data_IF_149728611049
#
_entry.id   IF_149728611049
#
_cell.length_a   1.000
_cell.length_b   1.000
_cell.length_c   1.000
_cell.angle_alpha   90.00
_cell.angle_beta   90.00
_cell.angle_gamma   90.00
#
_symmetry.space_group_name_H-M   'P 1'
#
loop_
_entity.id
_entity.type
_entity.pdbx_description
1 polymer ?
#
# COMPACT_ATOMS: atom_id res chain seq x y z
N UNK A 1 24.53 10.20 -21.60
CA UNK A 1 23.38 9.83 -20.78
C UNK A 1 23.06 8.59 -19.98
N UNK A 2 21.85 8.82 -19.38
CA UNK A 2 21.47 8.00 -18.73
C UNK A 2 20.42 6.90 -19.39
N UNK A 3 20.75 5.60 -19.64
CA UNK A 3 19.88 4.38 -19.88
C UNK A 3 19.37 3.54 -19.03
N UNK A 4 18.28 3.06 -19.29
CA UNK A 4 17.61 2.05 -18.23
C UNK A 4 17.13 2.50 -16.86
N UNK A 5 16.64 3.77 -17.20
CA UNK A 5 16.73 4.32 -15.89
C UNK A 5 14.75 3.98 -15.89
N UNK A 6 14.51 4.73 -14.64
CA UNK A 6 12.69 4.44 -14.08
C UNK A 6 12.91 5.77 -13.49
N UNK A 7 11.77 6.42 -13.26
CA UNK A 7 11.49 7.53 -12.22
C UNK A 7 10.42 7.28 -11.31
N UNK A 8 10.80 7.54 -10.00
CA UNK A 8 10.08 6.25 -8.67
C UNK A 8 9.71 7.75 -8.33
N UNK A 9 8.44 7.20 -7.93
CA UNK A 9 7.51 8.65 -7.12
C UNK A 9 6.64 8.16 -6.45
N UNK A 10 6.79 8.77 -4.63
CA UNK A 10 5.09 8.31 -3.95
C UNK A 10 4.03 9.18 -3.66
N UNK A 11 3.21 8.32 -3.84
CA UNK A 11 1.68 9.28 -3.89
C UNK A 11 0.86 9.58 -2.70
N UNK A 12 1.26 10.01 -1.83
CA UNK A 12 0.34 10.06 -0.46
C UNK A 12 -0.46 11.65 -0.47
N UNK A 13 -1.55 11.34 0.31
CA UNK A 13 -2.73 12.95 0.57
C UNK A 13 -2.65 12.58 2.13
N UNK A 14 -1.80 12.58 2.76
CA UNK A 14 -2.46 12.93 4.65
C UNK A 14 -3.20 13.72 4.57
N UNK A 15 -3.70 14.99 4.32
CA UNK A 15 -4.81 15.90 4.42
C UNK A 15 -6.05 15.61 3.81
N UNK A 16 -6.01 14.64 3.32
CA UNK A 16 -7.16 13.70 2.49
C UNK A 16 -8.35 13.46 3.47
N UNK A 17 -9.35 14.66 3.42
CA UNK A 17 -10.77 14.14 4.25
C UNK A 17 -11.52 13.34 3.86
N UNK A 18 -12.00 12.36 2.69
CA UNK A 18 -12.42 12.21 2.04
C UNK A 18 -11.97 10.86 1.04
N UNK A 19 -12.12 9.77 0.71
CA UNK A 19 -11.60 8.57 -0.49
C UNK A 19 -11.81 9.63 -1.68
N UNK A 20 -12.83 10.70 -1.75
CA UNK A 20 -12.58 11.21 -2.93
C UNK A 20 -11.38 12.72 -3.29
N UNK A 21 -10.80 13.26 -1.87
CA UNK A 21 -9.97 13.96 -2.48
C UNK A 21 -8.24 12.81 -2.32
N UNK A 22 -8.37 11.74 -2.27
CA UNK A 22 -7.38 11.53 -2.86
C UNK A 22 -7.30 10.61 -4.39
N UNK A 23 -8.06 10.88 -4.87
CA UNK A 23 -8.19 10.60 -6.37
C UNK A 23 -8.23 12.09 -6.81
N UNK A 24 -8.82 13.31 -6.40
CA UNK A 24 -8.50 14.52 -6.54
C UNK A 24 -7.59 15.14 -6.88
N UNK A 25 -6.45 13.98 -6.19
CA UNK A 25 -4.66 14.69 -5.43
C UNK A 25 -3.70 13.69 -6.63
N UNK A 26 -4.50 12.58 -7.15
CA UNK A 26 -3.49 12.24 -8.14
C UNK A 26 -3.82 12.01 -9.24
N UNK A 27 -5.35 13.01 -10.07
CA UNK A 27 -5.72 13.41 -11.02
C UNK A 27 -5.15 15.18 -11.39
N UNK A 28 -4.58 16.17 -10.10
CA UNK A 28 -4.24 16.86 -9.87
C UNK A 28 -1.92 16.70 -10.28
N UNK A 29 -1.61 15.67 -9.85
CA UNK A 29 -0.62 15.69 -10.05
C UNK A 29 -0.05 15.01 -11.40
N UNK A 30 -1.06 14.11 -11.96
CA UNK A 30 -1.13 13.38 -13.42
C UNK A 30 -0.39 14.07 -14.46
N UNK A 31 -0.43 15.55 -14.90
CA UNK A 31 0.04 16.21 -15.92
C UNK A 31 1.23 16.42 -15.74
N UNK A 32 2.08 16.39 -14.66
CA UNK A 32 3.49 16.08 -14.13
C UNK A 32 4.16 15.09 -14.36
N UNK A 33 3.54 13.67 -13.83
CA UNK A 33 3.90 12.58 -13.59
C UNK A 33 4.49 12.46 -15.55
N UNK A 34 2.87 12.92 -16.36
CA UNK A 34 3.02 12.42 -17.52
C UNK A 34 3.92 13.48 -18.47
N UNK A 35 4.20 14.60 -17.94
CA UNK A 35 5.13 15.87 -18.30
C UNK A 35 6.25 14.68 -18.08
N UNK A 36 6.81 13.99 -17.17
CA UNK A 36 8.39 13.85 -16.71
C UNK A 36 8.28 13.12 -17.71
N UNK A 37 7.65 11.87 -17.84
CA UNK A 37 7.55 10.50 -18.55
C UNK A 37 7.67 11.01 -20.58
N UNK A 38 7.01 12.14 -20.60
CA UNK A 38 7.34 12.00 -21.97
C UNK A 38 8.69 13.22 -22.97
N UNK A 39 8.89 13.82 -21.76
CA UNK A 39 10.28 14.79 -22.37
C UNK A 39 11.28 13.79 -21.77
N UNK A 40 11.46 13.12 -20.99
CA UNK A 40 12.57 12.11 -20.57
C UNK A 40 12.74 10.79 -21.09
N UNK A 41 11.56 10.19 -21.86
CA UNK A 41 10.99 9.03 -21.70
C UNK A 41 11.58 7.91 -21.61
N UNK A 42 11.07 8.28 -20.36
CA UNK A 42 11.30 7.00 -18.66
C UNK A 42 10.11 6.50 -18.72
N UNK A 43 9.70 5.21 -18.13
CA UNK A 43 8.81 4.71 -17.23
C UNK A 43 8.27 5.44 -15.77
N UNK A 44 7.36 5.59 -15.96
CA UNK A 44 7.39 6.18 -14.06
C UNK A 44 6.72 4.65 -13.59
N UNK A 45 7.40 4.83 -12.35
CA UNK A 45 6.53 3.83 -11.75
C UNK A 45 6.23 4.74 -10.13
N UNK A 46 5.26 4.26 -9.55
CA UNK A 46 4.38 4.24 -8.19
C UNK A 46 5.00 3.58 -7.01
N UNK A 47 6.08 4.08 -6.74
CA UNK A 47 7.04 2.86 -5.50
C UNK A 47 5.79 3.44 -4.33
N UNK A 48 4.89 3.69 -3.85
CA UNK A 48 4.03 3.17 -2.46
C UNK A 48 2.92 4.16 -2.80
N UNK A 49 2.03 3.80 -2.45
CA UNK A 49 0.57 4.96 -2.13
C UNK A 49 0.01 4.13 -1.23
N UNK A 50 -0.91 4.70 -0.64
CA UNK A 50 -2.26 4.07 0.36
C UNK A 50 -3.33 5.51 0.16
N UNK A 51 -4.24 5.29 0.18
CA UNK A 51 -5.60 5.75 0.80
C UNK A 51 -6.33 5.95 1.71
N UNK A 52 -5.73 5.40 3.09
CA UNK A 52 -5.67 5.55 4.26
C UNK A 52 -5.87 6.90 5.04
N UNK A 53 -6.97 7.16 6.12
CA UNK A 53 -7.97 6.52 6.67
C UNK A 53 -9.49 6.46 5.90
N UNK A 54 -8.90 7.11 4.61
CA UNK A 54 -10.74 7.86 3.72
C UNK A 54 -10.39 6.27 2.64
N UNK A 55 -10.12 5.15 2.79
CA UNK A 55 -10.11 4.39 1.36
C UNK A 55 -11.31 3.87 1.82
N UNK A 56 -11.72 3.58 0.34
CA UNK A 56 -13.51 2.95 -0.37
C UNK A 56 -12.50 2.14 -1.13
N UNK A 57 -13.23 0.81 -1.74
CA UNK A 57 -12.99 0.02 -2.58
C UNK A 57 -13.34 0.54 -4.24
N UNK A 58 -14.25 1.15 -4.22
CA UNK A 58 -14.31 1.83 -5.23
C UNK A 58 -13.64 3.06 -5.79
N UNK A 59 -13.15 3.74 -4.71
CA UNK A 59 -12.16 4.65 -5.02
C UNK A 59 -10.44 4.31 -5.20
N UNK A 60 -10.28 3.33 -4.36
CA UNK A 60 -9.11 2.15 -4.82
C UNK A 60 -8.72 1.54 -6.16
N UNK A 61 -10.10 1.04 -6.68
CA UNK A 61 -9.92 0.69 -7.82
C UNK A 61 -9.90 2.31 -9.06
N UNK A 62 -10.64 2.94 -9.03
CA UNK A 62 -9.98 3.86 -9.66
C UNK A 62 -8.76 4.28 -9.94
N UNK A 63 -8.56 4.54 -8.64
CA UNK A 63 -7.08 5.15 -8.48
C UNK A 63 -6.08 4.12 -9.22
N UNK A 64 -5.96 3.09 -8.72
CA UNK A 64 -5.09 2.06 -9.49
C UNK A 64 -5.33 1.73 -11.15
N UNK A 65 -6.87 2.00 -11.51
CA UNK A 65 -6.97 2.23 -13.07
C UNK A 65 -6.67 3.15 -13.40
N UNK A 66 -6.22 4.41 -13.22
CA UNK A 66 -5.87 5.79 -13.33
C UNK A 66 -4.19 5.49 -13.87
N UNK A 67 -3.69 4.91 -12.82
CA UNK A 67 -2.22 4.75 -12.50
C UNK A 67 -1.76 3.85 -14.14
N UNK A 68 -2.76 2.44 -14.05
CA UNK A 68 -2.91 1.70 -14.88
C UNK A 68 -3.08 1.65 -16.56
N UNK A 69 -4.05 2.72 -16.67
CA UNK A 69 -4.29 3.31 -18.16
C UNK A 69 -3.46 3.98 -18.32
N UNK A 70 -2.89 4.78 -17.96
CA UNK A 70 -1.30 6.21 -18.02
C UNK A 70 -0.06 4.76 -18.38
N UNK A 71 0.00 3.59 -17.57
CA UNK A 71 1.21 2.84 -18.05
C UNK A 71 2.15 2.87 -16.96
N UNK A 72 1.54 3.54 -15.86
CA UNK A 72 2.69 3.09 -14.42
C UNK A 72 2.56 2.13 -13.84
N UNK A 73 3.87 1.67 -13.56
CA UNK A 73 3.80 0.94 -12.63
C UNK A 73 3.34 1.20 -11.18
N UNK A 74 2.83 0.26 -10.21
CA UNK A 74 2.63 0.75 -9.25
C UNK A 74 2.60 -0.21 -7.98
N UNK A 75 3.01 0.26 -6.61
CA UNK A 75 2.89 -0.46 -5.59
C UNK A 75 2.31 -0.24 -4.04
N UNK A 76 1.13 -0.67 -3.59
CA UNK A 76 0.62 0.17 -2.73
C UNK A 76 1.65 -0.27 -1.06
N UNK A 77 1.54 0.51 -0.65
CA UNK A 77 2.28 0.58 0.85
C UNK A 77 1.00 0.51 1.76
N UNK A 78 0.95 -0.92 2.22
CA UNK A 78 1.46 -1.65 2.35
C UNK A 78 1.03 -3.25 2.53
N UNK A 79 1.64 -4.70 1.55
CA UNK A 79 0.96 -5.78 1.56
C UNK A 79 0.78 -6.16 2.93
N UNK A 80 1.17 -5.73 4.07
CA UNK A 80 1.13 -6.35 5.35
C UNK A 80 1.72 -5.32 6.69
N UNK A 81 0.40 -5.33 7.56
CA UNK A 81 1.44 -4.99 8.88
C UNK A 81 0.85 -5.49 9.68
N UNK A 82 1.20 -5.55 10.86
CA UNK A 82 1.34 -6.49 12.09
C UNK A 82 1.56 -5.52 13.37
N UNK A 83 0.65 -5.21 14.22
CA UNK A 83 0.98 -4.56 15.07
C UNK A 83 0.80 -5.34 16.49
N UNK A 84 1.69 -4.92 17.35
CA UNK A 84 1.89 -6.01 19.14
C UNK A 84 0.72 -4.63 19.74
N UNK A 85 0.36 -3.50 19.44
CA UNK A 85 -0.37 -2.75 20.75
C UNK A 85 -1.50 -2.83 19.81
N UNK A 86 -3.03 -2.99 20.15
CA UNK A 86 -3.99 -2.66 19.55
C UNK A 86 -4.44 -3.59 17.91
N UNK A 87 -5.80 -3.11 17.99
CA UNK A 87 -6.51 -3.31 17.10
C UNK A 87 -5.93 -3.20 15.51
N UNK A 88 -6.50 -3.61 14.34
CA UNK A 88 -6.06 -3.52 12.88
C UNK A 88 -5.30 -2.44 12.66
N UNK A 89 -4.12 -2.55 12.24
CA UNK A 89 -3.36 -1.05 11.36
C UNK A 89 -4.12 -1.14 10.05
N UNK A 90 -4.88 0.34 9.36
CA UNK A 90 -5.46 0.21 8.12
C UNK A 90 -4.42 0.23 7.09
N UNK A 91 -3.24 0.27 7.85
CA UNK A 91 -1.90 0.49 6.30
C UNK A 91 -1.64 -0.56 5.31
N UNK A 92 -2.10 -1.71 6.10
CA UNK A 92 -1.73 -3.13 5.21
C UNK A 92 -3.11 -3.68 4.99
N UNK A 93 -2.64 -3.79 3.66
CA UNK A 93 -3.44 -5.00 2.88
C UNK A 93 -4.03 -6.14 3.65
N UNK A 94 -3.37 -6.62 4.39
CA UNK A 94 -4.12 -7.51 5.46
C UNK A 94 -3.10 -7.29 6.49
N UNK A 95 -3.74 -7.57 7.63
CA UNK A 95 -3.55 -6.95 9.04
C UNK A 95 -3.97 -8.19 10.27
N UNK A 96 -3.26 -7.71 11.79
CA UNK A 96 -3.45 -8.44 12.64
C UNK A 96 -4.76 -8.13 13.07
N UNK A 97 -5.84 -9.23 13.36
CA UNK A 97 -7.51 -8.60 13.67
C UNK A 97 -7.08 -8.38 15.73
N UNK A 98 -6.43 -8.77 16.48
CA UNK A 98 -6.17 -8.74 17.56
C UNK A 98 -4.62 -8.48 17.85
N UNK A 99 -4.27 -7.53 18.53
CA UNK A 99 -2.82 -7.29 19.33
C UNK A 99 -2.00 -8.71 18.98
N UNK A 100 -0.76 -8.80 18.72
CA UNK A 100 0.13 -9.74 18.77
C UNK A 100 1.17 -9.58 19.92
N UNK A 101 1.98 -10.30 20.23
CA UNK A 101 3.12 -10.36 21.31
C UNK A 101 4.34 -10.42 20.78
N UNK A 102 4.78 -9.05 20.58
CA UNK A 102 6.25 -8.91 20.66
C UNK A 102 7.06 -9.85 20.11
N UNK A 103 7.79 -10.27 19.43
CA UNK A 103 9.22 -11.15 19.24
C UNK A 103 10.31 -10.61 20.35
N UNK A 104 11.09 -11.38 21.44
CA UNK A 104 12.09 -10.73 22.17
C UNK A 104 13.15 -11.80 21.36
N UNK A 105 14.37 -12.19 20.55
CA UNK A 105 15.24 -12.95 20.18
C UNK A 105 16.21 -13.27 20.87
N UNK A 106 16.29 -12.46 22.02
CA UNK A 106 17.19 -12.40 23.25
C UNK A 106 16.52 -12.90 24.34
N UNK A 107 15.38 -13.30 24.48
CA UNK A 107 15.01 -13.24 25.53
C UNK A 107 13.78 -14.79 25.84
N UNK A 108 13.13 -14.92 24.40
CA UNK A 108 12.15 -15.73 23.98
C UNK A 108 13.12 -17.39 23.68
N UNK A 109 11.98 -18.23 24.22
CA UNK A 109 12.40 -19.58 24.10
C UNK A 109 12.30 -19.73 22.10
N UNK A 110 13.13 -20.70 21.64
CA UNK A 110 12.85 -21.36 20.01
C UNK A 110 11.36 -21.35 19.96
N UNK A 111 10.64 -22.31 21.20
CA UNK A 111 9.30 -22.64 20.67
C UNK A 111 8.23 -21.16 20.81
N UNK A 112 8.74 -20.58 22.05
CA UNK A 112 8.08 -19.20 21.86
C UNK A 112 8.10 -18.91 20.56
N UNK A 113 9.48 -18.64 19.89
CA UNK A 113 9.63 -17.31 18.96
C UNK A 113 8.61 -18.02 17.69
N UNK A 114 8.49 -19.15 17.65
CA UNK A 114 7.76 -19.91 16.22
C UNK A 114 6.36 -19.82 17.09
N UNK A 115 5.70 -19.73 17.94
CA UNK A 115 4.41 -19.75 18.10
C UNK A 115 3.83 -18.12 18.16
N UNK A 116 4.82 -17.24 18.42
CA UNK A 116 4.69 -15.98 18.24
C UNK A 116 4.54 -15.27 16.80
N UNK A 117 5.93 -15.72 15.74
CA UNK A 117 5.82 -15.49 14.91
C UNK A 117 4.36 -15.92 13.56
N UNK A 118 4.49 -17.21 14.07
CA UNK A 118 2.91 -17.50 13.29
C UNK A 118 1.68 -16.92 13.86
N UNK A 119 1.72 -16.18 15.03
CA UNK A 119 0.51 -15.17 14.84
C UNK A 119 0.81 -14.18 13.43
N UNK A 120 1.66 -13.36 12.97
CA UNK A 120 1.83 -13.04 12.10
C UNK A 120 2.14 -13.35 10.40
N UNK A 121 1.44 -14.64 10.39
CA UNK A 121 1.27 -15.50 9.12
C UNK A 121 -0.10 -14.93 8.55
N UNK A 122 -0.13 -15.15 7.12
CA UNK A 122 -0.55 -14.13 6.61
C UNK A 122 -2.40 -14.86 6.52
N UNK A 123 -2.34 -16.51 6.87
CA UNK A 123 -3.73 -16.72 7.27
C UNK A 123 -4.17 -16.56 8.23
N UNK A 124 -3.34 -16.13 9.38
CA UNK A 124 -3.95 -15.39 10.28
C UNK A 124 -4.60 -13.87 10.03
N UNK A 125 -4.34 -13.39 9.47
CA UNK A 125 -4.59 -11.66 9.44
C UNK A 125 -5.86 -11.18 8.55
N UNK A 126 -6.54 -10.59 8.78
CA UNK A 126 -8.02 -10.25 8.13
C UNK A 126 -7.29 -9.00 7.26
N UNK A 127 -8.50 -8.89 5.96
CA UNK A 127 -8.34 -7.44 4.93
C UNK A 127 -9.34 -6.51 5.52
N UNK A 128 -8.96 -5.32 5.70
CA UNK A 128 -9.94 -4.92 6.10
C UNK A 128 -10.99 -4.16 4.85
N UNK A 129 -12.56 -3.74 5.36
CA UNK A 129 -13.29 -3.87 3.90
C UNK A 129 -13.40 -2.82 3.33
N UNK A 130 -12.01 -2.11 3.33
CA UNK A 130 -11.65 -0.81 2.92
C UNK A 130 -11.22 -1.19 1.31
N UNK A 131 -10.32 -2.60 1.42
CA UNK A 131 -9.82 -3.22 0.53
C UNK A 131 -10.32 -3.90 -0.76
N UNK A 132 -10.64 -3.41 -1.61
CA UNK A 132 -11.54 -4.34 -2.77
C UNK A 132 -11.22 -6.10 -3.03
N UNK A 133 -11.44 -7.14 -3.50
CA UNK A 133 -10.97 -8.49 -4.11
C UNK A 133 -10.08 -7.96 -5.38
N UNK A 134 -10.02 -6.63 -5.78
CA UNK A 134 -9.23 -6.43 -7.33
C UNK A 134 -7.91 -6.62 -6.96
N UNK A 135 -7.35 -6.54 -5.79
CA UNK A 135 -5.45 -7.44 -5.69
C UNK A 135 -5.67 -8.42 -5.98
N UNK A 136 -6.72 -9.56 -5.92
CA UNK A 136 -6.12 -10.92 -6.20
C UNK A 136 -5.67 -11.01 -8.23
N UNK A 137 -4.18 -10.56 -7.81
CA UNK A 137 -4.00 -11.06 -9.33
C UNK A 137 -5.28 -11.97 -10.39
N UNK A 138 -5.23 -11.86 -11.93
CA UNK A 138 -5.50 -13.14 -12.17
C UNK A 138 -5.26 -14.43 -12.20
#
# INVERSE_FOLDING_TARGET
GWSNVIYSTHLYNFDATSSQAHLDALEAQLPALLAVRNARNVPIYIGEFNLEPHNSPEVMVRYTRIMTDNQFGWAMWTYKTVKADGPMNFWGYCSNPTAITPLNPFTDSESTLISRANQARTENLTVPTGYPPVFRLP
#
